data_IF_426962097444
#
_entry.id   IF_426962097444
#
_cell.length_a   1.000
_cell.length_b   1.000
_cell.length_c   1.000
_cell.angle_alpha   90.00
_cell.angle_beta   90.00
_cell.angle_gamma   90.00
#
_symmetry.space_group_name_H-M   'P 1'
#
loop_
_entity.id
_entity.type
_entity.pdbx_description
1 polymer ?
#
# COMPACT_ATOMS: atom_id res chain seq x y z
N UNK A 1 18.44 -5.94 7.89
CA UNK A 1 17.84 -5.12 8.40
C UNK A 1 17.64 -3.32 8.06
N UNK A 2 18.18 -2.98 7.50
CA UNK A 2 18.25 -1.30 7.11
C UNK A 2 16.84 -1.54 5.92
N UNK A 3 16.98 -1.84 5.25
CA UNK A 3 15.96 -2.05 3.88
C UNK A 3 14.69 -2.14 4.49
N UNK A 4 14.19 -2.99 5.22
CA UNK A 4 13.11 -3.47 6.17
C UNK A 4 12.93 -1.85 7.27
N UNK A 5 14.00 -1.36 7.79
CA UNK A 5 13.66 -0.19 8.91
C UNK A 5 13.17 1.20 7.35
N UNK A 6 13.33 1.39 6.87
CA UNK A 6 13.66 1.86 6.00
C UNK A 6 11.77 1.98 5.06
N UNK A 7 11.59 1.03 4.71
CA UNK A 7 10.31 0.71 4.58
C UNK A 7 9.19 0.81 5.22
N UNK A 8 9.36 0.25 7.06
CA UNK A 8 9.02 1.05 7.73
C UNK A 8 8.33 2.07 8.09
N UNK A 9 9.33 3.25 8.41
CA UNK A 9 9.45 4.26 8.10
C UNK A 9 8.92 4.46 7.08
N UNK A 10 9.29 4.65 5.74
CA UNK A 10 8.37 5.43 4.89
C UNK A 10 6.48 5.35 4.75
N UNK A 11 6.57 3.86 5.43
CA UNK A 11 5.24 3.85 5.40
C UNK A 11 4.61 4.34 6.33
N UNK A 12 5.40 4.53 7.89
CA UNK A 12 4.87 5.09 9.20
C UNK A 12 4.83 6.72 8.41
N UNK A 13 5.56 7.08 7.64
CA UNK A 13 5.70 8.54 7.33
C UNK A 13 4.07 9.06 6.24
N UNK A 14 3.72 7.99 5.62
CA UNK A 14 2.70 8.06 4.52
C UNK A 14 1.42 8.18 5.76
N UNK A 15 1.28 7.14 6.69
CA UNK A 15 0.10 6.57 7.51
C UNK A 15 -0.09 7.96 8.20
N UNK A 16 1.14 8.81 8.75
CA UNK A 16 1.02 10.36 9.67
C UNK A 16 0.32 11.19 8.23
N UNK A 17 1.06 11.53 7.45
CA UNK A 17 0.54 12.64 6.56
C UNK A 17 -0.80 12.21 5.96
N UNK A 18 -1.28 10.99 5.74
CA UNK A 18 -2.59 10.87 5.46
C UNK A 18 -3.22 11.22 6.84
N UNK A 19 -3.32 10.84 8.37
CA UNK A 19 -4.22 11.36 9.13
C UNK A 19 -3.85 12.73 9.45
N UNK A 20 -2.57 13.25 9.43
CA UNK A 20 -2.71 14.73 9.69
C UNK A 20 -3.15 15.84 9.10
N UNK A 21 -2.72 15.60 7.43
CA UNK A 21 -3.02 16.77 6.39
C UNK A 21 -4.39 16.14 5.26
N UNK A 22 -4.88 15.33 5.94
CA UNK A 22 -5.80 15.05 5.20
C UNK A 22 -7.04 14.35 5.31
N UNK A 23 -7.19 13.62 6.82
CA UNK A 23 -7.98 13.81 7.54
C UNK A 23 -8.24 14.31 8.40
N UNK A 24 -7.52 14.43 9.58
CA UNK A 24 -7.40 15.52 10.75
C UNK A 24 -7.98 16.98 10.20
N UNK A 25 -7.34 17.34 9.68
CA UNK A 25 -6.96 18.67 8.55
C UNK A 25 -7.79 19.22 7.16
N UNK A 26 -9.03 18.29 7.13
CA UNK A 26 -10.17 18.84 6.22
C UNK A 26 -9.98 20.37 5.56
N UNK A 27 -9.79 21.28 6.45
CA UNK A 27 -10.06 22.70 5.86
C UNK A 27 -8.83 23.14 5.29
N UNK A 28 -7.22 22.74 5.86
CA UNK A 28 -6.21 23.02 4.45
C UNK A 28 -6.08 22.24 3.64
N UNK A 29 -6.84 20.96 3.26
CA UNK A 29 -6.62 20.71 1.98
C UNK A 29 -7.40 20.81 1.21
N UNK A 30 -8.53 21.00 1.69
CA UNK A 30 -10.23 21.92 0.86
C UNK A 30 -9.33 23.26 0.38
N UNK A 31 -8.71 24.52 1.15
CA UNK A 31 -8.13 25.63 0.57
C UNK A 31 -6.92 24.95 -0.11
N UNK A 32 -6.58 24.54 -0.08
CA UNK A 32 -5.13 23.65 -1.12
C UNK A 32 -5.88 23.44 -2.34
N UNK A 33 -7.30 22.83 -2.65
CA UNK A 33 -8.19 22.66 -3.91
C UNK A 33 -8.26 24.00 -4.56
N UNK A 34 -9.09 24.72 -3.34
CA UNK A 34 -9.24 26.37 -4.08
C UNK A 34 -7.91 27.31 -4.36
N UNK A 35 -6.62 26.89 -3.99
CA UNK A 35 -5.60 27.48 -4.52
C UNK A 35 -4.93 26.69 -6.10
N UNK A 36 -5.39 25.39 -5.66
CA UNK A 36 -4.49 24.90 -6.92
C UNK A 36 -5.89 23.54 -7.25
N UNK A 37 -6.42 23.79 -8.14
CA UNK A 37 -7.95 23.02 -8.83
C UNK A 37 -7.17 21.44 -9.25
N UNK A 38 -6.56 20.68 -8.39
CA UNK A 38 -5.84 19.39 -8.52
C UNK A 38 -6.98 18.19 -8.89
N UNK A 39 -8.63 18.67 -8.68
CA UNK A 39 -9.42 17.83 -8.57
C UNK A 39 -9.73 17.52 -10.31
N UNK A 40 -8.77 16.50 -10.28
CA UNK A 40 -9.21 16.04 -12.28
C UNK A 40 -10.28 14.70 -12.06
N UNK A 41 -10.75 14.46 -10.97
CA UNK A 41 -12.07 13.98 -11.70
C UNK A 41 -12.98 14.18 -12.49
N UNK A 42 -13.16 15.72 -12.02
CA UNK A 42 -14.12 15.98 -13.38
C UNK A 42 -13.57 16.09 -14.53
N UNK A 43 -12.32 15.87 -14.80
CA UNK A 43 -11.85 15.35 -16.33
C UNK A 43 -11.71 13.92 -16.74
N UNK A 44 -12.14 13.36 -15.83
CA UNK A 44 -12.72 12.01 -16.05
C UNK A 44 -13.86 11.72 -16.37
N UNK A 45 -14.93 12.73 -15.87
CA UNK A 45 -16.53 12.30 -16.29
C UNK A 45 -16.85 11.53 -15.00
N UNK A 46 -16.06 11.44 -13.68
CA UNK A 46 -16.83 11.66 -12.39
C UNK A 46 -16.82 12.66 -11.63
N UNK A 47 -17.54 13.77 -12.06
CA UNK A 47 -17.12 15.01 -10.62
C UNK A 47 -17.54 14.30 -9.33
N UNK A 48 -16.35 14.37 -8.62
CA UNK A 48 -16.06 14.01 -7.05
C UNK A 48 -15.87 15.61 -6.62
N UNK A 49 -16.90 15.90 -4.93
CA UNK A 49 -17.28 16.97 -4.45
C UNK A 49 -15.13 17.38 -3.76
N UNK A 50 -14.71 18.21 -3.80
CA UNK A 50 -13.22 18.42 -3.27
C UNK A 50 -13.31 17.75 -2.22
N UNK A 51 -13.96 17.79 -1.25
CA UNK A 51 -14.47 17.16 0.07
C UNK A 51 -14.15 15.47 -0.10
N UNK A 52 -14.90 14.66 -1.39
CA UNK A 52 -14.64 13.72 -1.21
C UNK A 52 -13.37 12.61 -2.08
N UNK A 53 -12.57 14.18 -3.12
CA UNK A 53 -11.35 13.75 -3.31
C UNK A 53 -10.56 14.24 -2.37
N UNK A 54 -10.66 14.98 -1.42
CA UNK A 54 -9.45 14.72 -0.34
C UNK A 54 -9.33 13.59 0.15
N UNK A 55 -10.60 13.43 0.78
CA UNK A 55 -10.47 11.82 1.51
C UNK A 55 -10.33 10.64 0.91
N UNK A 56 -10.20 10.60 -0.36
CA UNK A 56 -10.08 9.42 -1.29
C UNK A 56 -8.89 9.53 -1.23
N UNK A 57 -8.27 10.54 -1.17
CA UNK A 57 -6.29 10.72 -1.48
C UNK A 57 -6.02 10.62 -0.53
N UNK A 58 -6.39 10.94 0.78
CA UNK A 58 -6.05 10.30 2.61
C UNK A 58 -6.37 9.02 2.49
N UNK A 59 -7.44 8.04 1.77
CA UNK A 59 -7.95 7.40 1.97
C UNK A 59 -6.33 6.43 1.26
N UNK A 60 -6.16 7.03 0.24
CA UNK A 60 -5.22 5.63 -0.66
C UNK A 60 -3.36 6.52 -0.38
N UNK A 61 -3.52 7.52 0.35
CA UNK A 61 -2.06 7.55 0.58
C UNK A 61 -2.11 6.70 2.43
N UNK A 62 -2.73 6.57 3.16
CA UNK A 62 -2.97 5.58 4.17
C UNK A 62 -2.94 4.21 3.76
N UNK A 63 -3.49 3.56 2.80
CA UNK A 63 -3.55 2.46 2.30
C UNK A 63 -2.18 2.02 1.45
N UNK A 64 -1.63 3.01 1.14
CA UNK A 64 -0.10 3.15 0.58
C UNK A 64 1.11 2.65 1.48
N UNK A 65 0.87 3.43 2.77
CA UNK A 65 1.40 3.51 3.98
C UNK A 65 0.96 2.12 5.00
N UNK A 66 0.43 1.48 4.95
CA UNK A 66 -0.06 0.66 5.63
C UNK A 66 0.36 -0.87 4.63
N UNK A 67 0.59 -0.83 3.49
CA UNK A 67 1.08 -1.85 2.15
C UNK A 67 2.38 -1.98 2.47
N UNK A 68 3.30 -0.55 2.23
CA UNK A 68 4.50 -0.09 2.46
C UNK A 68 5.29 -1.38 3.77
N UNK A 69 4.06 -0.82 4.98
CA UNK A 69 4.32 -0.79 6.46
C UNK A 69 4.50 -2.58 6.71
N UNK A 70 3.82 -3.36 6.35
CA UNK A 70 3.30 -4.82 6.45
C UNK A 70 3.91 -5.42 5.35
N UNK A 71 4.61 -4.45 4.31
CA UNK A 71 5.31 -5.38 2.96
C UNK A 71 4.97 -5.57 2.17
N UNK A 72 3.33 -5.89 1.83
CA UNK A 72 2.41 -6.21 0.86
C UNK A 72 2.71 -5.43 -0.43
N UNK A 73 3.24 -5.90 -1.11
CA UNK A 73 3.46 -6.09 -2.77
C UNK A 73 4.16 -4.30 -2.88
N UNK A 74 5.50 -4.40 -2.19
CA UNK A 74 6.02 -3.06 -1.67
C UNK A 74 6.81 -2.13 -3.26
N UNK A 75 6.75 -3.28 -4.17
CA UNK A 75 7.24 -2.80 -5.68
C UNK A 75 6.16 -1.86 -6.65
N UNK A 76 5.20 -3.02 -6.37
CA UNK A 76 3.77 -2.53 -6.98
C UNK A 76 3.31 -1.16 -6.13
N UNK A 77 3.31 -0.83 -4.44
CA UNK A 77 3.38 -0.11 -4.13
C UNK A 77 3.58 1.22 -4.21
N UNK A 78 4.79 0.95 -4.92
CA UNK A 78 5.83 2.04 -4.62
C UNK A 78 5.34 2.68 -6.05
N UNK A 79 5.47 1.98 -7.21
CA UNK A 79 5.21 2.79 -8.44
C UNK A 79 3.47 3.27 -8.77
N UNK A 80 2.50 2.15 -7.66
CA UNK A 80 1.56 3.55 -7.81
C UNK A 80 1.82 4.72 -7.20
N UNK A 81 2.30 5.03 -6.28
CA UNK A 81 2.28 5.47 -5.08
C UNK A 81 3.13 6.94 -5.89
N UNK A 82 3.65 7.02 -6.95
CA UNK A 82 4.20 7.69 -7.95
C UNK A 82 3.57 8.75 -8.63
N UNK A 83 2.33 7.73 -8.38
CA UNK A 83 1.09 8.79 -9.43
C UNK A 83 0.42 10.03 -8.66
N UNK A 84 0.11 9.92 -7.68
CA UNK A 84 -0.41 11.18 -6.25
C UNK A 84 0.82 11.79 -5.88
N UNK A 85 1.99 11.35 -5.76
CA UNK A 85 3.08 12.72 -5.50
C UNK A 85 3.65 13.07 -6.43
N UNK A 86 3.57 12.60 -8.31
CA UNK A 86 3.84 13.51 -9.33
C UNK A 86 2.88 14.72 -9.32
N UNK A 87 1.97 14.56 -9.32
CA UNK A 87 0.34 14.86 -9.59
C UNK A 87 0.22 16.11 -8.58
N UNK A 88 0.95 15.82 -7.37
CA UNK A 88 0.31 16.75 -6.29
C UNK A 88 1.99 18.09 -6.82
N UNK A 89 3.29 17.36 -7.33
CA UNK A 89 4.11 18.11 -7.54
C UNK A 89 4.55 19.21 -8.59
N UNK A 90 3.43 18.49 -9.45
CA UNK A 90 3.31 19.34 -10.97
C UNK A 90 2.89 20.69 -10.43
N UNK A 91 2.19 21.00 -9.75
CA UNK A 91 1.81 22.05 -8.98
C UNK A 91 2.18 22.54 -8.15
N UNK A 92 3.38 22.16 -7.41
CA UNK A 92 4.32 22.65 -6.09
C UNK A 92 5.61 23.34 -6.30
N UNK A 93 5.93 24.53 -5.67
CA UNK A 93 7.15 25.28 -5.56
C UNK A 93 8.66 24.61 -5.44
N UNK A 94 9.94 25.50 -5.85
CA UNK A 94 10.43 24.55 -5.49
C UNK A 94 11.12 23.89 -4.24
N UNK A 95 11.00 24.87 -3.29
CA UNK A 95 10.37 24.31 -1.87
C UNK A 95 10.30 22.93 -1.39
N UNK A 96 8.80 22.70 -1.79
CA UNK A 96 7.93 21.33 -1.72
C UNK A 96 9.12 20.25 -2.57
N UNK A 97 9.35 20.27 -3.91
CA UNK A 97 10.44 19.77 -4.54
C UNK A 97 11.54 19.20 -3.28
N UNK A 98 12.15 20.08 -3.19
CA UNK A 98 13.23 19.48 -2.01
C UNK A 98 12.48 18.93 -1.05
N UNK A 99 11.89 18.89 -0.03
CA UNK A 99 11.10 17.98 0.62
C UNK A 99 10.70 16.71 -0.15
N UNK A 100 10.48 16.67 -1.06
CA UNK A 100 10.11 15.05 -1.50
C UNK A 100 10.98 14.13 -1.90
N UNK A 101 12.99 15.41 -2.44
CA UNK A 101 14.06 14.57 -2.38
C UNK A 101 13.90 13.13 -2.01
N UNK A 102 13.79 13.27 -0.29
CA UNK A 102 14.28 12.00 0.73
C UNK A 102 12.91 11.17 -0.25
N UNK A 103 11.81 11.48 -0.03
CA UNK A 103 11.24 10.12 -0.19
C UNK A 103 11.64 9.50 -1.75
N UNK A 104 11.44 10.60 -2.39
CA UNK A 104 12.00 9.36 -4.16
C UNK A 104 13.25 8.86 -3.72
N UNK A 105 14.26 8.97 -2.86
CA UNK A 105 15.66 8.42 -2.93
C UNK A 105 15.24 7.09 -2.24
N UNK A 106 14.12 7.17 -1.16
CA UNK A 106 14.05 5.83 -0.57
C UNK A 106 13.04 4.82 -0.86
N UNK A 107 12.56 5.30 -2.15
CA UNK A 107 11.22 5.04 -2.74
C UNK A 107 11.85 3.81 -3.80
N UNK A 108 12.99 5.10 -4.54
CA UNK A 108 14.06 3.94 -5.61
C UNK A 108 14.92 3.10 -5.09
N UNK A 109 15.45 3.52 -3.85
CA UNK A 109 16.11 2.74 -3.15
C UNK A 109 15.56 0.95 -3.19
N UNK A 110 14.29 1.61 -2.66
CA UNK A 110 12.75 0.22 -2.27
C UNK A 110 12.68 -0.47 -3.16
N UNK A 111 12.65 0.12 -4.37
CA UNK A 111 12.04 -0.59 -5.67
C UNK A 111 13.63 -1.56 -6.47
N UNK A 112 14.73 -1.04 -6.31
CA UNK A 112 16.02 -1.47 -6.52
C UNK A 112 16.21 -2.46 -5.83
N UNK A 113 16.08 -2.26 -4.55
CA UNK A 113 16.52 -3.85 -3.28
C UNK A 113 15.65 -4.45 -2.41
N UNK A 114 14.37 -4.12 -3.33
CA UNK A 114 13.64 -5.06 -2.70
C UNK A 114 13.05 -6.27 -3.76
N UNK A 115 13.38 -7.66 -3.11
CA UNK A 115 13.26 -8.85 -3.93
C UNK A 115 11.11 -8.81 -4.41
N UNK A 116 11.00 -8.76 -5.64
CA UNK A 116 9.49 -9.01 -6.01
C UNK A 116 8.92 -10.34 -6.14
N UNK A 117 10.13 -11.22 -6.48
CA UNK A 117 9.46 -12.54 -6.82
C UNK A 117 9.06 -13.20 -5.25
N UNK A 118 9.91 -13.23 -4.37
CA UNK A 118 10.00 -13.80 -2.72
C UNK A 118 8.20 -13.33 -2.35
N UNK A 119 7.72 -12.20 -2.44
CA UNK A 119 6.46 -11.62 -1.88
C UNK A 119 5.55 -12.08 -2.79
N UNK A 120 5.27 -12.43 -4.09
CA UNK A 120 4.40 -13.31 -4.65
C UNK A 120 4.38 -14.81 -4.01
N UNK A 121 5.38 -15.16 -4.00
CA UNK A 121 5.03 -16.59 -3.65
C UNK A 121 5.03 -16.88 -2.41
N UNK A 122 5.05 -16.07 -0.97
CA UNK A 122 4.64 -15.84 0.02
C UNK A 122 3.23 -16.41 0.18
N UNK A 123 2.52 -15.02 -0.65
CA UNK A 123 0.90 -14.84 -0.64
C UNK A 123 0.31 -15.73 -1.15
N UNK A 124 1.26 -16.30 -2.22
CA UNK A 124 0.40 -17.47 -2.85
C UNK A 124 -0.13 -18.64 -1.86
N UNK A 125 1.35 -18.87 -1.33
CA UNK A 125 1.08 -19.99 0.04
C UNK A 125 0.18 -19.37 0.99
N UNK A 126 0.23 -18.26 1.48
CA UNK A 126 -0.69 -18.03 2.57
C UNK A 126 -2.47 -18.52 2.09
N UNK A 127 -2.94 -17.58 0.69
CA UNK A 127 -3.82 -17.86 0.30
C UNK A 127 -4.22 -19.49 0.16
N UNK A 128 -3.43 -19.83 -0.21
CA UNK A 128 -3.65 -22.30 -0.34
C UNK A 128 -4.07 -22.17 0.93
N UNK A 129 -2.87 -21.76 2.31
CA UNK A 129 -3.18 -22.24 3.65
C UNK A 129 -4.93 -21.90 4.04
N UNK A 130 -5.79 -20.60 3.25
CA UNK A 130 -6.66 -20.30 3.65
C UNK A 130 -8.01 -20.77 2.75
N UNK A 131 -7.49 -22.07 1.97
CA UNK A 131 -8.71 -22.97 1.57
C UNK A 131 -8.81 -23.62 2.67
N UNK A 132 -9.95 -23.84 3.39
CA UNK A 132 -10.73 -24.83 4.32
C UNK A 132 -10.21 -26.21 3.89
N UNK A 133 -9.00 -27.04 4.42
CA UNK A 133 -9.05 -28.31 4.06
C UNK A 133 -10.51 -28.94 3.58
N UNK A 134 -10.97 -29.12 2.62
CA UNK A 134 -12.06 -29.71 2.54
C UNK A 134 -11.90 -31.29 2.12
N UNK A 135 -11.15 -31.80 2.48
CA UNK A 135 -10.66 -33.28 2.46
C UNK A 135 -10.19 -33.74 3.57
N UNK A 136 -11.60 -34.18 4.53
CA UNK A 136 -11.33 -35.07 5.36
C UNK A 136 -12.22 -36.39 5.00
N UNK A 137 -12.03 -36.68 3.95
CA UNK A 137 -12.90 -37.75 3.17
C UNK A 137 -12.15 -38.77 2.70
N UNK A 138 -10.91 -38.57 2.76
CA UNK A 138 -9.93 -39.30 1.69
C UNK A 138 -8.97 -40.64 3.17
N UNK A 139 -9.61 -40.36 4.36
CA UNK A 139 -9.13 -41.42 5.69
C UNK A 139 -9.14 -42.80 4.96
N UNK A 140 -8.04 -43.56 4.89
CA UNK A 140 -7.64 -45.04 4.51
C UNK A 140 -8.45 -45.71 5.80
N UNK A 141 -9.44 -46.46 5.00
CA UNK A 141 -9.94 -47.21 6.12
C UNK A 141 -9.23 -48.42 6.70
N UNK A 142 -8.96 -48.00 8.44
CA UNK A 142 -8.31 -48.91 8.94
C UNK A 142 -8.71 -50.53 8.59
N UNK A 143 -8.17 -50.97 8.40
CA UNK A 143 -8.50 -52.70 8.13
C UNK A 143 -7.74 -53.11 9.34
N UNK A 144 -8.33 -53.14 9.93
CA UNK A 144 -8.30 -54.14 11.54
C UNK A 144 -8.29 -55.34 10.95
N UNK A 145 -7.11 -56.05 11.38
CA UNK A 145 -7.63 -57.54 12.93
C UNK A 145 -6.09 -58.29 12.35
N UNK A 146 -5.46 -59.29 12.68
CA UNK A 146 -5.30 -59.28 14.00
C UNK A 146 -3.74 -60.13 14.48
N UNK A 147 -3.69 -60.35 15.59
CA UNK A 147 -2.26 -60.84 15.92
C UNK A 147 -2.02 -62.27 15.56
N UNK A 148 -1.29 -62.84 15.25
CA UNK A 148 -1.37 -64.18 15.28
C UNK A 148 0.75 -64.66 15.31
N UNK A 149 0.94 -64.76 16.91
CA UNK A 149 2.42 -65.21 16.53
C UNK A 149 2.74 -66.36 16.37
N UNK A 150 4.04 -66.96 15.30
CA UNK A 150 5.05 -67.95 15.64
C UNK A 150 6.04 -67.36 14.97
#
# INVERSE_FOLDING_TARGET
YAVTALRGGIGTSFIIGAFTEKLANLPRALAFLQRYPLNFTASLGVPLSDRAFVLGAGSVELLVGLCLLFGLFPREIIIIAWLPINLTLTYFNTTELIGHLPIYGIMALLLIWIPGRANLDQWTEGLHLFHPAGDGLDAPLSQSAPHSLS
#
